data_IF_152209480567
#
_entry.id   IF_152209480567
#
_cell.length_a   1.000
_cell.length_b   1.000
_cell.length_c   1.000
_cell.angle_alpha   90.00
_cell.angle_beta   90.00
_cell.angle_gamma   90.00
#
_symmetry.space_group_name_H-M   'P 1'
#
loop_
_entity.id
_entity.type
_entity.pdbx_description
1 polymer ?
#
# COMPACT_ATOMS: atom_id res chain seq x y z
N UNK A 1 17.03 -58.30 -6.31
CA UNK A 1 15.52 -58.35 -5.00
C UNK A 1 15.95 -56.72 -4.43
N UNK A 2 14.72 -56.33 -3.95
CA UNK A 2 13.06 -56.54 -4.06
C UNK A 2 12.94 -55.22 -3.70
N UNK A 3 11.93 -54.15 -3.97
CA UNK A 3 11.72 -53.24 -3.11
C UNK A 3 10.90 -53.38 -2.19
N UNK A 4 10.83 -52.24 -0.87
CA UNK A 4 9.67 -52.40 0.46
C UNK A 4 9.71 -51.00 0.33
N UNK A 5 8.63 -50.33 0.12
CA UNK A 5 8.18 -48.88 0.62
C UNK A 5 7.05 -49.90 2.28
N UNK A 6 7.52 -48.95 2.98
CA UNK A 6 6.26 -48.77 4.00
C UNK A 6 5.29 -47.63 3.83
N UNK A 7 4.25 -48.17 4.04
CA UNK A 7 2.85 -47.47 3.77
C UNK A 7 2.94 -46.73 4.91
N UNK A 8 2.48 -45.34 4.72
CA UNK A 8 0.87 -44.92 6.23
C UNK A 8 1.34 -44.95 7.22
N UNK A 9 1.29 -44.10 7.88
CA UNK A 9 0.95 -43.65 9.62
C UNK A 9 -0.49 -42.68 9.19
N UNK A 10 -1.23 -42.54 9.57
CA UNK A 10 -2.49 -42.12 9.63
C UNK A 10 -2.69 -41.16 10.46
N UNK A 11 -3.02 -40.26 10.67
CA UNK A 11 -3.75 -38.66 10.88
C UNK A 11 -3.38 -38.79 12.77
N UNK A 12 -2.82 -37.84 12.63
CA UNK A 12 -2.92 -37.09 14.07
C UNK A 12 -4.13 -35.38 13.38
N UNK A 13 -4.78 -35.95 14.16
CA UNK A 13 -6.35 -35.37 14.03
C UNK A 13 -6.03 -34.12 15.40
N UNK A 14 -5.44 -33.26 14.74
CA UNK A 14 -5.55 -31.79 16.15
C UNK A 14 -6.72 -30.94 15.45
N UNK A 15 -8.21 -31.35 16.62
CA UNK A 15 -9.12 -30.54 16.80
C UNK A 15 -8.43 -29.49 17.23
N UNK A 16 -8.32 -28.08 16.63
CA UNK A 16 -8.41 -26.91 17.30
C UNK A 16 -9.70 -26.55 17.44
N UNK A 17 -10.65 -26.87 18.15
CA UNK A 17 -11.91 -25.90 18.02
C UNK A 17 -11.20 -24.74 19.32
N UNK A 18 -10.89 -23.65 18.62
CA UNK A 18 -11.07 -22.37 19.08
C UNK A 18 -11.41 -21.30 18.50
N UNK A 19 -12.70 -21.56 18.19
CA UNK A 19 -13.25 -19.97 16.83
C UNK A 19 -13.23 -18.64 17.65
N UNK A 20 -12.02 -18.48 18.63
CA UNK A 20 -11.63 -17.26 18.98
C UNK A 20 -10.25 -16.60 19.07
N UNK A 21 -9.79 -17.06 17.78
CA UNK A 21 -8.54 -15.90 17.31
C UNK A 21 -8.63 -16.26 15.88
N UNK A 22 -9.66 -15.37 15.43
CA UNK A 22 -9.09 -14.82 13.85
C UNK A 22 -8.82 -13.29 14.71
N UNK A 23 -8.03 -12.87 14.98
CA UNK A 23 -6.77 -12.04 14.84
C UNK A 23 -7.13 -11.17 12.74
N UNK A 24 -8.36 -11.00 13.26
CA UNK A 24 -8.42 -9.43 12.00
C UNK A 24 -7.12 -8.41 11.93
N UNK A 25 -6.29 -8.35 10.87
CA UNK A 25 -5.24 -7.14 11.01
C UNK A 25 -6.55 -6.25 10.80
N UNK A 26 -6.88 -5.55 11.44
CA UNK A 26 -8.00 -4.49 12.10
C UNK A 26 -6.48 -3.18 11.94
N UNK A 27 -6.81 -2.86 10.48
CA UNK A 27 -6.34 -1.60 10.44
C UNK A 27 -7.11 -0.31 12.10
N UNK A 28 -6.19 -0.36 12.56
CA UNK A 28 -6.62 0.55 13.94
C UNK A 28 -7.11 1.88 12.77
N UNK A 29 -8.73 1.83 13.45
CA UNK A 29 -8.71 3.22 13.18
C UNK A 29 -8.39 3.94 14.03
N UNK A 30 -7.32 5.27 13.49
CA UNK A 30 -7.18 6.79 13.91
C UNK A 30 -7.67 7.34 14.71
N UNK A 31 -7.70 7.11 16.41
CA UNK A 31 -8.67 7.71 17.26
C UNK A 31 -8.28 9.32 17.05
N UNK A 32 -8.97 10.00 16.30
CA UNK A 32 -9.14 11.98 16.41
C UNK A 32 -9.23 11.82 17.82
N UNK A 33 -8.13 11.61 18.58
CA UNK A 33 -8.05 12.83 19.81
C UNK A 33 -7.94 13.85 19.44
N UNK A 34 -8.87 15.07 19.68
CA UNK A 34 -8.51 16.28 20.18
C UNK A 34 -7.81 16.60 21.03
N UNK A 35 -6.90 17.42 20.23
CA UNK A 35 -6.04 18.56 21.16
C UNK A 35 -4.60 17.20 21.09
N UNK A 36 -3.31 17.73 20.76
CA UNK A 36 -2.20 18.13 21.11
C UNK A 36 -1.03 17.91 19.99
N UNK A 37 -0.32 19.23 19.76
CA UNK A 37 0.99 19.36 19.39
C UNK A 37 1.19 19.07 17.47
N UNK A 38 1.06 20.14 16.85
CA UNK A 38 1.48 20.59 15.80
C UNK A 38 2.96 19.69 15.16
N UNK A 39 3.50 18.73 15.79
CA UNK A 39 4.64 17.98 16.15
C UNK A 39 4.48 16.39 15.20
N UNK A 40 3.52 16.14 14.93
CA UNK A 40 3.40 14.33 15.13
C UNK A 40 2.72 14.23 13.12
N UNK A 41 2.85 15.11 12.48
CA UNK A 41 2.41 14.99 10.84
C UNK A 41 2.88 14.31 10.27
N UNK A 42 2.91 13.27 9.36
CA UNK A 42 3.43 12.10 9.14
C UNK A 42 4.43 12.97 7.69
N UNK A 43 5.56 12.57 7.51
CA UNK A 43 6.25 13.23 6.61
C UNK A 43 5.61 13.88 5.05
N UNK A 44 4.79 13.07 4.81
CA UNK A 44 4.05 13.24 3.80
C UNK A 44 3.17 14.77 4.12
N UNK A 45 2.87 15.07 5.08
CA UNK A 45 2.03 16.54 5.56
C UNK A 45 3.21 17.41 5.81
N UNK A 46 4.41 17.70 6.26
CA UNK A 46 5.44 18.32 5.90
C UNK A 46 5.96 19.03 4.96
N UNK A 47 5.81 18.51 3.74
CA UNK A 47 5.89 18.77 2.23
C UNK A 47 5.19 19.64 1.88
N UNK A 48 3.73 19.93 2.72
CA UNK A 48 2.77 20.26 1.58
C UNK A 48 2.61 21.88 1.94
N UNK A 49 3.57 22.37 2.72
CA UNK A 49 3.07 24.09 3.03
C UNK A 49 3.68 25.52 2.73
N UNK A 50 4.01 25.16 1.67
CA UNK A 50 4.65 26.14 0.73
C UNK A 50 3.43 26.77 -0.49
N UNK A 51 2.88 27.56 -0.41
CA UNK A 51 2.48 28.73 -1.62
C UNK A 51 2.17 27.79 -2.52
N UNK A 52 0.10 27.46 -2.22
CA UNK A 52 -0.18 26.87 -3.17
C UNK A 52 -1.56 27.76 -3.21
N UNK A 53 -2.19 28.08 -4.72
CA UNK A 53 -3.65 28.72 -4.72
C UNK A 53 -4.93 27.85 -3.93
N UNK A 54 -5.51 28.38 -3.11
CA UNK A 54 -6.50 27.77 -2.66
C UNK A 54 -7.11 26.01 -3.26
N UNK A 55 -7.43 26.48 -4.64
CA UNK A 55 -7.95 25.66 -5.20
C UNK A 55 -7.09 24.14 -5.45
N UNK A 56 -5.89 24.50 -5.82
CA UNK A 56 -4.96 24.02 -5.98
C UNK A 56 -4.58 22.85 -4.76
N UNK A 57 -4.69 23.44 -3.44
CA UNK A 57 -4.50 22.55 -2.20
C UNK A 57 -5.98 21.81 -1.96
N UNK A 58 -6.84 22.32 -2.40
CA UNK A 58 -8.25 21.06 -2.56
C UNK A 58 -7.82 20.71 -3.54
N UNK A 59 -7.45 20.57 -4.47
CA UNK A 59 -7.89 19.63 -5.45
C UNK A 59 -6.53 18.57 -5.25
N UNK A 60 -5.62 18.99 -4.61
CA UNK A 60 -4.38 18.09 -4.24
C UNK A 60 -4.97 17.25 -2.65
N UNK A 61 -5.37 18.09 -1.56
CA UNK A 61 -6.13 17.04 -0.32
C UNK A 61 -7.13 16.15 -0.59
N UNK A 62 -7.56 16.61 -1.65
CA UNK A 62 -9.11 14.77 -2.38
C UNK A 62 -8.15 13.78 -3.15
N UNK A 63 -6.97 14.69 -4.18
CA UNK A 63 -6.65 13.57 -4.14
C UNK A 63 -6.17 12.77 -3.32
N UNK A 64 -5.07 13.04 -2.85
CA UNK A 64 -4.43 12.91 -1.40
C UNK A 64 -5.46 11.68 -0.84
N UNK A 65 -6.58 12.62 0.15
CA UNK A 65 -7.61 11.60 0.48
C UNK A 65 -8.15 10.42 0.07
N UNK A 66 -8.52 10.57 -1.62
CA UNK A 66 -8.75 9.15 -1.96
C UNK A 66 -7.67 8.21 -2.29
N UNK A 67 -6.65 8.65 -2.36
CA UNK A 67 -5.14 8.06 -2.72
C UNK A 67 -4.73 6.66 -1.27
N UNK A 68 -4.95 7.70 -0.12
CA UNK A 68 -4.73 7.07 1.18
C UNK A 68 -5.91 6.53 1.92
N UNK A 69 -6.98 7.17 1.46
CA UNK A 69 -7.80 5.69 1.92
C UNK A 69 -8.47 4.80 1.29
N UNK A 70 -9.39 3.98 1.57
CA UNK A 70 -10.34 2.91 0.94
C UNK A 70 -11.52 3.41 0.38
N UNK A 71 -11.36 4.76 0.18
CA UNK A 71 -12.59 5.32 -0.52
C UNK A 71 -12.26 5.35 -2.26
N UNK A 72 -13.51 4.26 -3.07
CA UNK A 72 -13.77 4.20 -4.26
C UNK A 72 -13.25 5.39 -5.22
N UNK A 73 -12.28 5.54 -5.88
CA UNK A 73 -12.18 6.45 -7.08
C UNK A 73 -13.33 7.27 -7.51
N UNK A 74 -14.50 6.38 -7.84
CA UNK A 74 -15.94 6.81 -8.14
C UNK A 74 -16.64 7.35 -7.79
N UNK A 75 -16.00 7.88 -6.16
CA UNK A 75 -16.84 8.81 -5.30
C UNK A 75 -17.06 10.39 -5.75
N UNK A 76 -15.76 10.59 -6.20
CA UNK A 76 -16.15 12.28 -7.22
C UNK A 76 -17.28 12.04 -8.23
N UNK A 77 -17.58 11.04 -8.59
CA UNK A 77 -19.09 11.06 -9.65
C UNK A 77 -20.57 11.05 -8.92
N UNK A 78 -20.20 10.77 -7.44
CA UNK A 78 -21.55 10.44 -6.60
C UNK A 78 -22.62 11.98 -6.64
N UNK A 79 -23.80 11.60 -6.80
CA UNK A 79 -24.73 13.29 -7.30
C UNK A 79 -24.65 13.82 -5.68
N UNK A 80 -24.62 13.32 -4.60
CA UNK A 80 -24.75 14.59 -3.23
C UNK A 80 -23.11 15.06 -3.59
N UNK A 81 -22.20 13.81 -3.34
CA UNK A 81 -20.70 14.99 -3.46
C UNK A 81 -20.72 15.84 -4.33
N UNK A 82 -21.04 15.57 -5.45
CA UNK A 82 -21.27 16.85 -6.91
C UNK A 82 -21.87 17.98 -6.28
N UNK A 83 -23.09 18.03 -5.50
CA UNK A 83 -24.02 18.63 -4.61
C UNK A 83 -22.95 19.69 -3.81
N UNK A 84 -22.86 18.89 -3.13
CA UNK A 84 -21.93 19.27 -2.07
C UNK A 84 -20.41 20.66 -2.21
N UNK A 85 -19.92 19.56 -3.40
CA UNK A 85 -18.96 20.68 -3.82
C UNK A 85 -19.22 21.50 -4.79
N UNK A 86 -20.60 21.71 -5.38
CA UNK A 86 -21.16 23.21 -6.35
C UNK A 86 -20.50 24.26 -4.78
N UNK A 87 -20.88 24.01 -3.82
CA UNK A 87 -20.97 25.18 -2.74
C UNK A 87 -20.01 25.48 -2.44
N UNK A 88 -18.66 25.11 -2.73
CA UNK A 88 -17.44 25.84 -1.80
C UNK A 88 -16.93 26.30 -3.28
N UNK A 89 -16.19 27.72 -2.95
CA UNK A 89 -16.07 29.14 -3.89
C UNK A 89 -15.07 28.37 -4.49
N UNK A 90 -14.91 28.54 -5.64
CA UNK A 90 -13.66 28.76 -7.39
C UNK A 90 -13.50 27.22 -6.97
N UNK A 91 -13.73 26.29 -6.23
CA UNK A 91 -13.48 25.04 -6.47
C UNK A 91 -14.21 24.26 -7.52
N UNK A 92 -13.56 23.37 -8.81
CA UNK A 92 -14.16 22.75 -9.32
C UNK A 92 -13.63 20.83 -8.99
N UNK A 93 -14.69 20.37 -9.01
CA UNK A 93 -14.40 19.02 -8.75
C UNK A 93 -14.19 18.57 -10.24
N UNK A 94 -12.83 17.64 -9.73
CA UNK A 94 -11.68 16.62 -10.92
C UNK A 94 -12.78 15.71 -11.25
N UNK A 95 -12.47 15.82 -12.60
CA UNK A 95 -13.31 14.31 -13.14
C UNK A 95 -12.39 13.05 -12.79
N UNK A 96 -13.16 11.62 -12.74
CA UNK A 96 -12.66 10.30 -12.40
C UNK A 96 -10.88 10.42 -13.07
N UNK A 97 -11.43 10.61 -14.76
CA UNK A 97 -9.89 10.60 -15.14
C UNK A 97 -9.18 12.07 -14.45
N UNK A 98 -9.25 12.73 -14.72
CA UNK A 98 -7.98 14.06 -13.90
C UNK A 98 -7.99 13.33 -12.47
N UNK A 99 -8.41 12.78 -11.71
CA UNK A 99 -8.20 12.44 -10.30
C UNK A 99 -7.10 11.05 -10.77
N UNK A 100 -7.48 9.84 -11.66
CA UNK A 100 -6.00 9.38 -11.46
C UNK A 100 -5.27 9.52 -11.91
N UNK A 101 -4.96 10.65 -13.07
CA UNK A 101 -3.39 10.99 -13.56
C UNK A 101 -3.13 12.04 -12.38
N UNK A 102 -3.57 12.88 -11.28
CA UNK A 102 -3.13 13.38 -10.59
C UNK A 102 -2.49 12.33 -9.05
N UNK A 103 -3.13 11.09 -8.79
CA UNK A 103 -2.58 10.08 -8.04
C UNK A 103 -1.38 9.65 -8.39
N UNK A 104 -1.49 9.05 -9.71
CA UNK A 104 -0.41 8.54 -10.77
C UNK A 104 0.72 9.74 -10.62
N UNK A 105 0.43 10.83 -10.54
CA UNK A 105 1.73 11.63 -10.26
C UNK A 105 2.23 11.99 -9.37
N UNK A 106 1.35 11.68 -8.03
CA UNK A 106 2.45 12.26 -6.88
C UNK A 106 2.48 10.79 -6.49
N UNK A 107 1.84 9.58 -7.06
CA UNK A 107 3.11 8.43 -6.75
C UNK A 107 4.27 8.21 -7.34
N UNK A 108 3.64 8.79 -8.76
CA UNK A 108 5.50 8.79 -9.67
C UNK A 108 6.27 9.93 -8.81
N UNK A 109 5.97 10.62 -8.05
CA UNK A 109 6.98 11.93 -7.14
C UNK A 109 7.25 11.05 -6.10
N UNK A 110 6.19 10.24 -5.08
CA UNK A 110 6.70 9.55 -4.30
C UNK A 110 7.78 8.27 -4.33
N UNK A 111 7.47 7.55 -5.51
CA UNK A 111 8.67 6.53 -6.17
C UNK A 111 10.27 7.63 -6.56
N UNK A 112 10.13 8.03 -6.74
CA UNK A 112 11.25 8.61 -7.03
C UNK A 112 11.89 9.26 -5.77
N UNK A 113 10.82 9.83 -4.65
CA UNK A 113 11.68 10.18 -3.56
C UNK A 113 12.50 9.30 -3.24
N UNK A 114 11.51 7.84 -3.15
CA UNK A 114 11.96 6.42 -2.11
C UNK A 114 12.89 5.67 -2.53
N UNK A 115 12.80 6.21 -4.29
CA UNK A 115 14.44 6.05 -4.75
C UNK A 115 15.68 6.70 -4.38
N UNK A 116 15.45 7.99 -4.20
CA UNK A 116 16.94 8.56 -3.46
C UNK A 116 16.65 8.07 -1.85
N UNK A 117 16.15 8.26 -1.99
CA UNK A 117 16.05 8.16 0.01
C UNK A 117 16.79 6.32 0.47
N UNK A 118 16.64 5.38 -0.57
CA UNK A 118 17.14 4.09 -0.83
C UNK A 118 18.85 4.28 -1.55
N UNK A 119 19.04 5.43 -1.43
CA UNK A 119 20.80 5.99 -2.23
C UNK A 119 21.59 5.97 -1.03
N UNK A 120 20.94 6.15 -0.27
CA UNK A 120 21.71 6.80 0.93
C UNK A 120 21.32 5.52 2.86
N UNK A 121 20.68 4.58 2.03
CA UNK A 121 20.11 3.42 3.16
C UNK A 121 21.10 2.80 3.33
N UNK A 122 21.74 2.46 4.90
CA UNK A 122 23.00 1.58 4.51
C UNK A 122 22.58 0.13 4.51
N UNK A 123 21.22 -0.38 5.23
CA UNK A 123 20.69 -1.40 5.17
C UNK A 123 19.23 -1.46 4.56
N UNK A 124 18.82 -2.48 3.58
CA UNK A 124 17.84 -2.52 3.68
C UNK A 124 17.22 -3.87 3.94
N UNK A 125 16.01 -4.23 4.65
CA UNK A 125 15.70 -5.56 4.87
C UNK A 125 13.74 -5.41 3.50
N UNK A 126 13.75 -6.83 3.15
CA UNK A 126 12.49 -6.74 2.39
C UNK A 126 12.07 -8.02 2.95
N UNK A 127 10.77 -7.96 3.39
CA UNK A 127 9.75 -8.26 3.41
C UNK A 127 9.03 -9.16 2.29
N UNK A 128 8.43 -10.00 1.82
CA UNK A 128 7.14 -10.96 1.10
C UNK A 128 6.33 -11.06 1.72
N UNK A 129 5.10 -10.70 1.20
CA UNK A 129 3.90 -11.29 1.41
C UNK A 129 3.01 -11.77 0.37
N UNK A 130 2.56 -13.21 -0.01
CA UNK A 130 1.19 -13.53 -0.72
C UNK A 130 -0.09 -13.65 -0.10
N UNK A 131 -0.67 -13.16 -0.82
CA UNK A 131 -2.27 -12.73 -0.51
C UNK A 131 -3.33 -13.56 -1.82
N UNK A 132 -4.27 -14.53 -1.46
CA UNK A 132 -5.05 -15.05 -2.10
C UNK A 132 -5.99 -15.08 -2.39
N UNK A 133 -6.48 -14.62 -3.13
CA UNK A 133 -8.14 -14.17 -3.38
C UNK A 133 -9.15 -15.40 -3.49
N UNK A 134 -9.68 -15.70 -2.13
CA UNK A 134 -10.39 -16.91 -2.20
C UNK A 134 -12.03 -16.86 -2.86
N UNK A 135 -12.34 -15.35 -3.06
CA UNK A 135 -13.19 -15.17 -4.17
C UNK A 135 -13.11 -15.63 -5.69
N UNK A 136 -11.94 -15.41 -5.87
CA UNK A 136 -12.09 -15.56 -7.32
C UNK A 136 -10.78 -16.22 -7.54
N UNK A 137 -11.23 -17.75 -8.21
CA UNK A 137 -10.13 -18.65 -7.83
C UNK A 137 -9.15 -18.63 -8.90
N UNK A 138 -7.76 -18.40 -9.40
CA UNK A 138 -7.40 -17.89 -10.38
C UNK A 138 -6.12 -17.21 -10.18
N UNK A 139 -5.86 -16.21 -9.03
CA UNK A 139 -4.84 -15.08 -9.08
C UNK A 139 -4.67 -14.83 -7.13
N UNK A 140 -3.04 -14.61 -6.79
CA UNK A 140 -2.41 -13.88 -5.81
C UNK A 140 -1.63 -13.07 -6.21
N UNK A 141 -1.66 -12.26 -4.92
CA UNK A 141 -0.66 -11.11 -5.35
C UNK A 141 0.78 -11.09 -4.47
N UNK A 142 1.83 -11.23 -4.60
CA UNK A 142 2.64 -10.94 -4.18
C UNK A 142 3.15 -9.55 -3.76
N UNK A 143 3.35 -9.30 -2.32
CA UNK A 143 3.74 -7.54 -1.84
C UNK A 143 5.01 -7.97 -1.71
N UNK A 144 6.00 -6.85 -2.04
CA UNK A 144 7.23 -6.76 -1.95
C UNK A 144 7.18 -5.51 -0.98
N UNK A 145 7.60 -5.71 0.20
CA UNK A 145 7.61 -3.97 1.05
C UNK A 145 8.88 -4.43 1.58
N UNK A 146 9.61 -3.36 1.19
CA UNK A 146 10.88 -2.63 2.14
C UNK A 146 10.92 -1.98 3.51
N UNK A 147 11.71 -2.12 4.15
CA UNK A 147 12.09 -1.87 5.51
C UNK A 147 13.44 -1.12 5.50
N UNK A 148 13.79 -0.39 6.03
CA UNK A 148 14.84 0.62 6.54
C UNK A 148 14.63 1.77 7.65
N UNK A 149 16.04 1.95 8.04
CA UNK A 149 15.75 3.01 8.69
C UNK A 149 15.97 4.83 7.96
N UNK A 150 15.34 5.80 8.28
CA UNK A 150 15.41 6.87 7.42
C UNK A 150 16.81 7.26 7.75
N UNK A 151 17.66 7.80 6.64
CA UNK A 151 18.91 8.22 7.45
C UNK A 151 19.07 9.58 8.10
N UNK A 152 17.74 10.41 7.83
CA UNK A 152 17.69 11.79 8.35
C UNK A 152 17.55 11.86 9.94
N UNK A 153 16.02 10.92 10.39
CA UNK A 153 15.73 10.69 11.72
C UNK A 153 15.96 9.66 12.43
N UNK A 154 16.69 8.13 11.64
CA UNK A 154 16.67 7.19 12.40
C UNK A 154 15.34 6.60 12.50
N UNK A 155 14.02 6.97 11.60
CA UNK A 155 12.65 6.49 11.82
C UNK A 155 12.63 4.84 11.41
N UNK A 156 12.14 4.33 11.92
CA UNK A 156 11.71 2.98 10.81
C UNK A 156 10.49 3.17 10.11
N UNK A 157 10.95 2.98 8.63
CA UNK A 157 9.99 3.12 7.47
C UNK A 157 9.66 2.05 6.89
N UNK A 158 8.50 1.69 6.53
CA UNK A 158 8.34 0.28 5.59
C UNK A 158 7.49 1.00 4.32
N UNK A 159 7.94 0.73 3.19
CA UNK A 159 7.11 1.19 1.93
C UNK A 159 6.56 -0.15 1.20
N UNK A 160 5.63 -0.50 0.61
CA UNK A 160 4.89 -1.51 0.01
C UNK A 160 5.63 -0.62 -1.57
N UNK A 161 6.95 -1.51 -2.17
CA UNK A 161 7.49 -1.37 -3.13
C UNK A 161 6.68 -1.49 -4.55
N UNK A 162 6.20 -3.17 -4.71
CA UNK A 162 5.55 -3.72 -5.40
C UNK A 162 3.74 -4.66 -4.83
N UNK A 163 3.21 -4.44 -5.99
CA UNK A 163 2.28 -5.47 -5.59
C UNK A 163 1.96 -6.48 -7.00
N UNK A 164 2.23 -7.68 -7.13
CA UNK A 164 2.37 -8.48 -8.35
C UNK A 164 1.48 -8.99 -8.79
N UNK A 165 0.70 -9.29 -9.46
CA UNK A 165 -0.40 -10.42 -9.65
C UNK A 165 0.52 -11.35 -10.42
N UNK A 166 0.11 -12.84 -9.92
CA UNK A 166 0.40 -13.88 -10.08
C UNK A 166 -0.64 -15.46 -9.99
N UNK A 167 -0.08 -15.94 -11.47
CA UNK A 167 -1.21 -17.30 -11.68
C UNK A 167 -0.95 -18.57 -10.45
N UNK A 168 -1.85 -18.98 -10.42
CA UNK A 168 -1.91 -19.98 -9.62
C UNK A 168 -0.61 -21.17 -9.04
N UNK A 169 -0.44 -20.97 -10.00
CA UNK A 169 1.34 -22.09 -10.45
C UNK A 169 2.59 -20.94 -10.44
N UNK A 170 3.10 -21.20 -9.41
CA UNK A 170 4.48 -20.46 -9.73
C UNK A 170 5.19 -21.81 -9.01
N UNK A 171 6.72 -21.53 -10.22
CA UNK A 171 7.91 -21.87 -9.99
C UNK A 171 8.98 -21.11 -9.22
N UNK A 172 9.05 -21.73 -7.82
CA UNK A 172 10.45 -20.62 -6.87
C UNK A 172 11.19 -19.80 -7.67
N UNK A 173 11.79 -20.20 -8.77
CA UNK A 173 12.58 -19.06 -10.01
C UNK A 173 12.16 -18.41 -10.47
N UNK A 174 10.39 -18.28 -10.98
CA UNK A 174 9.51 -16.94 -10.89
C UNK A 174 9.72 -16.20 -10.15
N UNK A 175 9.38 -16.17 -8.44
CA UNK A 175 9.23 -15.89 -7.71
C UNK A 175 10.78 -14.34 -7.33
N UNK A 176 12.03 -15.06 -7.56
CA UNK A 176 13.11 -14.46 -7.39
C UNK A 176 13.01 -13.76 -8.62
N UNK A 177 12.93 -14.00 -9.90
CA UNK A 177 13.27 -12.86 -11.23
C UNK A 177 11.99 -11.48 -10.81
N UNK A 178 10.68 -11.94 -10.24
CA UNK A 178 9.74 -11.24 -10.08
C UNK A 178 10.41 -9.64 -9.19
N UNK A 179 10.92 -10.36 -7.68
CA UNK A 179 11.53 -9.52 -6.88
C UNK A 179 12.73 -8.69 -7.15
N UNK A 180 13.80 -9.31 -7.83
CA UNK A 180 15.22 -8.63 -8.35
C UNK A 180 14.31 -7.67 -9.26
N UNK A 181 13.27 -8.04 -9.96
CA UNK A 181 12.87 -6.68 -11.24
C UNK A 181 12.22 -5.64 -10.26
N UNK A 182 11.43 -5.90 -8.96
CA UNK A 182 11.29 -4.81 -8.51
C UNK A 182 12.14 -4.35 -7.68
N UNK A 183 13.09 -4.51 -7.23
CA UNK A 183 14.42 -3.95 -6.67
C UNK A 183 15.42 -3.91 -8.02
N UNK A 184 15.68 -3.74 -8.85
CA UNK A 184 15.94 -2.90 -10.26
C UNK A 184 15.48 -1.72 -10.42
N UNK A 185 14.00 -1.55 -10.13
CA UNK A 185 13.32 -0.54 -10.51
C UNK A 185 13.47 0.80 -9.72
N UNK A 186 14.12 -0.07 -8.30
CA UNK A 186 14.34 1.51 -7.52
C UNK A 186 15.84 1.84 -7.40
N UNK A 187 16.53 0.90 -8.02
CA UNK A 187 17.96 1.01 -8.30
C UNK A 187 18.70 0.30 -6.99
N UNK A 188 18.24 -0.85 -6.82
CA UNK A 188 19.08 -2.12 -5.73
C UNK A 188 19.11 -2.66 -6.37
#
# INVERSE_FOLDING_TARGET
MARQHPKQLTAARATFDDERKRQAILFRPLKLQQDADISSTSPITRLIAAKQNNKEKLERLLTLSIGISNTPMNFVENLFFKEFSSHIPNFTLPSMRALTSAIKAEYDALVEHIKKTLKDVSSLVISMAISTNTRSCGYSFLHVVGHFFEPKNGQLVSYLLDTIEMERSYPTESLKDHVEQVLKSYGI
#
